data_IF_501838568066
#
_entry.id   IF_501838568066
#
_cell.length_a   1.000
_cell.length_b   1.000
_cell.length_c   1.000
_cell.angle_alpha   90.00
_cell.angle_beta   90.00
_cell.angle_gamma   90.00
#
_symmetry.space_group_name_H-M   'P 1'
#
loop_
_entity.id
_entity.type
_entity.pdbx_description
1 polymer ?
#
# COMPACT_ATOMS: atom_id res chain seq x y z
N UNK A 1 -14.19 -22.44 -22.40
CA UNK A 1 -13.47 -23.13 -21.72
C UNK A 1 -13.23 -21.80 -20.97
N UNK A 2 -13.94 -21.44 -19.70
CA UNK A 2 -13.42 -20.17 -19.17
C UNK A 2 -11.65 -20.20 -18.56
N UNK A 3 -11.29 -18.81 -19.01
CA UNK A 3 -9.95 -19.21 -18.63
C UNK A 3 -9.73 -19.10 -17.31
N UNK A 4 -10.45 -18.71 -16.48
CA UNK A 4 -10.57 -18.53 -14.65
C UNK A 4 -10.01 -19.97 -13.83
N UNK A 5 -10.57 -20.85 -14.75
CA UNK A 5 -10.57 -21.94 -13.95
C UNK A 5 -8.78 -22.27 -14.46
N UNK A 6 -8.42 -22.56 -15.82
CA UNK A 6 -6.92 -22.71 -16.05
C UNK A 6 -5.85 -21.92 -15.20
N UNK A 7 -6.53 -20.53 -14.73
CA UNK A 7 -5.55 -19.72 -14.16
C UNK A 7 -5.44 -20.56 -12.48
N UNK A 8 -6.80 -20.58 -12.21
CA UNK A 8 -6.95 -21.28 -10.94
C UNK A 8 -5.77 -22.99 -10.59
N UNK A 9 -6.40 -23.71 -11.84
CA UNK A 9 -5.13 -24.96 -11.91
C UNK A 9 -3.82 -24.72 -11.78
N UNK A 10 -3.16 -23.27 -12.79
CA UNK A 10 -1.97 -22.79 -12.43
C UNK A 10 -0.92 -22.42 -11.51
N UNK A 11 -2.09 -21.87 -10.36
CA UNK A 11 -1.93 -21.56 -9.00
C UNK A 11 -1.64 -22.58 -8.19
N UNK A 12 -2.64 -23.44 -8.14
CA UNK A 12 -2.43 -25.02 -7.54
C UNK A 12 -1.44 -25.41 -7.73
N UNK A 13 -1.07 -25.72 -8.73
CA UNK A 13 -0.07 -26.94 -9.50
C UNK A 13 1.36 -25.46 -8.84
N UNK A 14 1.82 -24.67 -8.93
CA UNK A 14 2.57 -23.57 -8.47
C UNK A 14 2.43 -23.57 -7.42
N UNK A 15 1.13 -23.78 -5.71
CA UNK A 15 1.46 -24.30 -4.75
C UNK A 15 2.11 -25.35 -4.26
N UNK A 16 1.45 -26.52 -4.96
CA UNK A 16 1.76 -27.56 -4.72
C UNK A 16 3.26 -28.14 -4.80
N UNK A 17 4.13 -27.12 -5.86
CA UNK A 17 5.35 -27.42 -6.13
C UNK A 17 5.48 -26.54 -5.12
N UNK A 18 5.89 -26.02 -4.15
CA UNK A 18 6.24 -25.23 -3.10
C UNK A 18 7.19 -23.70 -3.69
N UNK A 19 6.71 -23.40 -4.52
CA UNK A 19 6.87 -22.05 -4.64
C UNK A 19 7.34 -21.01 -3.75
N UNK A 20 8.33 -20.33 -4.03
CA UNK A 20 8.64 -19.27 -2.99
C UNK A 20 7.98 -17.75 -3.61
N UNK A 21 7.97 -17.91 -5.35
CA UNK A 21 7.60 -16.65 -5.59
C UNK A 21 6.59 -16.82 -6.55
N UNK A 22 5.07 -16.16 -6.46
CA UNK A 22 4.55 -16.36 -7.62
C UNK A 22 3.80 -14.85 -8.19
N UNK A 23 4.41 -14.31 -9.24
CA UNK A 23 4.37 -13.67 -9.94
C UNK A 23 2.57 -13.56 -11.03
N UNK A 24 2.16 -12.84 -10.94
CA UNK A 24 0.86 -13.04 -12.03
C UNK A 24 0.45 -11.81 -12.54
N UNK A 25 0.67 -11.81 -13.78
CA UNK A 25 0.36 -10.63 -14.80
C UNK A 25 -1.12 -11.01 -15.93
N UNK A 26 -2.00 -10.58 -14.88
CA UNK A 26 -3.74 -11.67 -15.76
C UNK A 26 -4.14 -9.61 -16.46
N UNK A 27 -4.91 -10.03 -17.07
CA UNK A 27 -5.72 -9.16 -17.64
C UNK A 27 -7.02 -9.45 -16.66
N UNK A 28 -7.91 -7.78 -16.12
CA UNK A 28 -8.96 -8.24 -15.27
C UNK A 28 -9.56 -9.51 -15.17
N UNK A 29 -9.45 -9.76 -14.07
CA UNK A 29 -9.86 -11.63 -13.94
C UNK A 29 -10.95 -11.27 -12.53
N UNK A 30 -12.52 -11.75 -12.16
CA UNK A 30 -12.83 -11.73 -11.40
C UNK A 30 -12.75 -13.17 -10.20
N UNK A 31 -11.59 -12.41 -9.14
CA UNK A 31 -11.71 -13.96 -8.16
C UNK A 31 -12.62 -14.51 -7.65
N UNK A 32 -13.04 -15.49 -7.52
CA UNK A 32 -13.58 -16.13 -6.07
C UNK A 32 -13.26 -16.42 -4.87
N UNK A 33 -14.14 -16.48 -3.91
CA UNK A 33 -13.37 -17.61 -2.40
C UNK A 33 -12.09 -18.45 -2.77
N UNK A 34 -12.44 -19.31 -4.04
CA UNK A 34 -10.84 -20.26 -3.94
C UNK A 34 -9.88 -19.84 -3.89
N UNK A 35 -9.65 -18.65 -5.04
CA UNK A 35 -8.14 -18.40 -5.28
C UNK A 35 -7.62 -17.93 -4.23
N UNK A 36 -8.22 -16.72 -3.91
CA UNK A 36 -7.63 -16.06 -2.36
C UNK A 36 -7.45 -16.97 -1.47
N UNK A 37 -8.23 -17.80 -1.15
CA UNK A 37 -7.59 -18.97 -0.14
C UNK A 37 -6.51 -19.96 -0.61
N UNK A 38 -6.43 -20.81 -1.55
CA UNK A 38 -5.05 -21.08 -1.70
C UNK A 38 -4.02 -20.34 -1.81
N UNK A 39 -3.87 -18.97 -2.09
CA UNK A 39 -2.75 -18.14 -1.91
C UNK A 39 -2.37 -18.94 -0.56
N UNK A 40 -3.37 -18.58 0.73
CA UNK A 40 -2.89 -18.49 1.94
C UNK A 40 -2.25 -20.32 2.39
N UNK A 41 -2.73 -20.85 1.93
CA UNK A 41 -2.25 -22.16 1.92
C UNK A 41 -0.94 -22.83 2.09
N UNK A 42 0.14 -21.75 0.78
CA UNK A 42 1.72 -22.17 0.62
C UNK A 42 2.52 -21.66 1.86
N UNK A 43 2.85 -22.46 2.43
CA UNK A 43 4.17 -22.36 3.34
C UNK A 43 5.15 -22.38 2.95
N UNK A 44 5.33 -21.87 1.73
CA UNK A 44 6.87 -21.70 1.02
C UNK A 44 6.51 -19.96 0.28
N UNK A 45 5.83 -19.88 0.04
CA UNK A 45 5.59 -18.30 -0.58
C UNK A 45 5.74 -17.02 0.11
N UNK A 46 7.14 -16.78 -0.14
CA UNK A 46 7.67 -15.17 0.38
C UNK A 46 7.54 -13.92 -0.32
N UNK A 47 6.68 -14.27 -1.41
CA UNK A 47 7.14 -13.17 -2.50
C UNK A 47 5.88 -13.08 -3.29
N UNK A 48 4.46 -12.28 -3.62
CA UNK A 48 3.56 -12.53 -4.00
C UNK A 48 3.48 -11.09 -5.00
N UNK A 49 3.09 -11.39 -6.39
CA UNK A 49 3.10 -9.82 -7.37
C UNK A 49 1.59 -10.31 -8.10
N UNK A 50 1.00 -9.25 -8.11
CA UNK A 50 -0.40 -10.04 -8.59
C UNK A 50 -0.67 -8.09 -9.26
N UNK A 51 -1.50 -8.87 -10.44
CA UNK A 51 -1.62 -7.55 -11.34
C UNK A 51 -2.66 -7.63 -12.38
N UNK A 52 -3.89 -6.77 -12.05
CA UNK A 52 -5.34 -7.22 -12.71
C UNK A 52 -6.03 -8.14 -12.39
N UNK A 53 -6.52 -7.86 -10.93
CA UNK A 53 -7.46 -8.98 -9.97
C UNK A 53 -8.11 -8.17 -9.95
N UNK A 54 -9.31 -8.26 -9.43
CA UNK A 54 -11.00 -7.91 -8.65
C UNK A 54 -11.22 -8.96 -7.48
N UNK A 55 -11.00 -8.77 -6.37
CA UNK A 55 -11.26 -9.28 -5.21
C UNK A 55 -13.10 -9.03 -4.97
N UNK A 56 -13.82 -9.62 -5.01
CA UNK A 56 -15.06 -9.44 -4.72
C UNK A 56 -15.40 -10.24 -3.45
N UNK A 57 -14.73 -11.39 -2.97
CA UNK A 57 -15.49 -12.42 -1.96
C UNK A 57 -15.06 -11.71 -0.04
N UNK A 58 -15.05 -12.03 0.33
CA UNK A 58 -14.82 -12.01 1.84
C UNK A 58 -13.72 -13.03 2.49
N UNK A 59 -12.62 -12.71 2.48
CA UNK A 59 -11.54 -13.48 3.24
C UNK A 59 -11.53 -13.87 4.53
N UNK A 60 -11.37 -15.23 4.71
CA UNK A 60 -11.73 -15.58 5.92
C UNK A 60 -10.76 -15.40 7.20
N UNK A 61 -10.54 -14.49 7.78
CA UNK A 61 -10.22 -13.43 8.85
C UNK A 61 -9.58 -14.99 9.84
N UNK A 62 -9.90 -15.93 9.90
CA UNK A 62 -9.80 -17.31 10.45
C UNK A 62 -8.86 -18.04 9.95
N UNK A 63 -7.29 -17.76 9.32
CA UNK A 63 -6.92 -18.74 9.05
C UNK A 63 -5.99 -18.60 10.46
N UNK A 64 -6.66 -19.69 10.68
CA UNK A 64 -6.34 -20.68 12.64
C UNK A 64 -4.71 -20.51 12.61
N UNK A 65 -4.95 -19.80 13.93
CA UNK A 65 -3.45 -19.56 14.16
C UNK A 65 -2.33 -20.63 14.24
N UNK A 66 -2.31 -21.60 13.69
CA UNK A 66 -1.23 -22.72 13.18
C UNK A 66 -0.92 -22.84 12.43
N UNK A 67 -1.55 -21.46 10.86
CA UNK A 67 -0.79 -21.41 9.64
C UNK A 67 -0.60 -19.72 9.51
N UNK A 68 0.42 -19.36 10.08
CA UNK A 68 0.95 -17.72 9.60
C UNK A 68 1.30 -17.58 8.35
N UNK A 69 1.36 -16.96 7.55
CA UNK A 69 1.47 -17.15 5.98
C UNK A 69 3.05 -16.66 5.96
N UNK A 70 3.98 -17.33 5.42
CA UNK A 70 5.41 -16.76 5.54
C UNK A 70 6.06 -15.34 4.22
N UNK A 71 4.64 -14.82 4.02
CA UNK A 71 4.99 -13.97 3.02
C UNK A 71 5.61 -12.50 3.61
N UNK A 72 6.75 -12.20 2.88
CA UNK A 72 7.30 -10.62 3.24
C UNK A 72 7.32 -9.42 2.20
N UNK A 73 7.16 -10.27 0.94
CA UNK A 73 6.72 -9.30 -0.34
C UNK A 73 5.38 -9.32 -0.55
N UNK A 74 4.89 -8.40 -0.77
CA UNK A 74 3.70 -8.42 -1.82
C UNK A 74 3.12 -6.71 -2.82
N UNK A 75 3.10 -7.33 -3.70
CA UNK A 75 3.28 -6.47 -4.36
C UNK A 75 1.75 -6.28 -5.80
N UNK A 76 1.30 -4.92 -5.85
CA UNK A 76 -0.19 -5.01 -6.44
C UNK A 76 -0.11 -4.21 -7.30
N UNK A 77 -0.73 -4.51 -8.37
CA UNK A 77 -1.01 -3.49 -9.73
C UNK A 77 -2.23 -3.51 -10.00
N UNK A 78 -2.80 -2.62 -10.33
CA UNK A 78 -4.20 -2.06 -10.82
C UNK A 78 -5.39 -3.41 -10.39
N UNK A 79 -4.93 -3.45 -8.77
CA UNK A 79 -6.04 -4.85 -8.19
C UNK A 79 -6.62 -3.60 -7.50
N UNK A 80 -8.56 -4.78 -7.26
CA UNK A 80 -9.31 -3.87 -7.00
C UNK A 80 -9.86 -4.78 -6.06
N UNK A 81 -11.01 -3.92 -4.79
CA UNK A 81 -11.64 -4.59 -4.04
C UNK A 81 -12.84 -4.12 -3.86
N UNK A 82 -13.96 -4.82 -3.60
CA UNK A 82 -15.30 -4.29 -3.53
C UNK A 82 -15.28 -3.25 -1.91
N UNK A 83 -14.35 -3.78 -1.07
CA UNK A 83 -15.06 -2.56 -0.15
C UNK A 83 -13.72 -2.51 0.64
N UNK A 84 -13.57 -1.60 1.71
CA UNK A 84 -12.44 -1.24 2.50
C UNK A 84 -12.13 -2.57 3.31
N UNK A 85 -13.39 -3.46 3.97
CA UNK A 85 -12.91 -4.03 4.45
C UNK A 85 -11.92 -5.45 3.50
N UNK A 86 -12.01 -5.77 2.59
CA UNK A 86 -11.97 -6.78 1.95
C UNK A 86 -10.24 -6.33 1.37
N UNK A 87 -9.96 -4.72 1.50
CA UNK A 87 -8.75 -4.71 0.82
C UNK A 87 -8.11 -4.58 2.16
N UNK A 88 -8.68 -4.45 3.70
CA UNK A 88 -8.05 -4.51 4.83
C UNK A 88 -8.00 -5.87 5.37
N UNK A 89 -8.61 -6.47 5.27
CA UNK A 89 -8.71 -8.64 5.71
C UNK A 89 -7.82 -9.18 4.87
N UNK A 90 -7.08 -8.56 3.06
CA UNK A 90 -5.97 -9.18 2.24
C UNK A 90 -5.00 -8.97 2.95
N UNK A 91 -4.61 -7.59 3.37
CA UNK A 91 -3.60 -7.23 4.03
C UNK A 91 -3.22 -7.67 4.71
N UNK A 92 -3.75 -8.06 6.12
CA UNK A 92 -4.03 -8.34 7.51
C UNK A 92 -3.89 -9.84 7.47
N UNK A 93 -4.12 -10.00 6.22
CA UNK A 93 -4.01 -12.15 6.12
C UNK A 93 -1.96 -12.15 6.51
N UNK A 94 -1.69 -11.50 6.19
CA UNK A 94 -0.26 -11.55 5.75
C UNK A 94 0.77 -10.88 7.11
N UNK A 95 0.89 -11.57 8.40
CA UNK A 95 1.27 -10.96 9.85
C UNK A 95 2.39 -10.79 9.66
N UNK A 96 3.56 -11.33 8.75
CA UNK A 96 5.15 -11.63 8.36
C UNK A 96 5.38 -10.86 7.08
N UNK A 97 4.81 -10.17 6.64
CA UNK A 97 4.71 -9.06 5.43
C UNK A 97 5.92 -7.71 6.18
N UNK A 98 6.63 -7.46 5.23
CA UNK A 98 8.26 -6.34 5.53
C UNK A 98 7.92 -5.42 4.46
N UNK A 99 7.41 -5.97 3.39
CA UNK A 99 7.46 -5.41 1.90
C UNK A 99 6.08 -4.96 1.39
N UNK A 100 5.28 -3.58 1.13
CA UNK A 100 4.40 -3.41 0.00
C UNK A 100 4.39 -2.58 -0.88
N UNK A 101 4.06 -3.04 -1.70
CA UNK A 101 4.16 -2.39 -3.23
C UNK A 101 2.44 -1.95 -3.65
N UNK A 102 1.72 -1.01 -3.57
CA UNK A 102 0.87 -0.71 -4.14
C UNK A 102 0.43 0.17 -5.02
N UNK A 103 0.41 -0.26 -6.59
CA UNK A 103 0.52 0.56 -7.44
C UNK A 103 -1.41 0.29 -8.13
N UNK A 104 -1.94 1.61 -8.13
CA UNK A 104 -3.42 1.54 -8.82
C UNK A 104 -4.32 0.57 -7.83
N UNK A 105 -4.25 0.36 -6.82
CA UNK A 105 -4.90 -0.53 -5.43
C UNK A 105 -6.42 0.35 -5.21
N UNK A 106 -7.58 0.03 -6.07
CA UNK A 106 -9.42 0.59 -5.83
C UNK A 106 -9.39 -0.42 -5.02
N UNK A 107 -11.27 0.90 -4.62
CA UNK A 107 -11.86 0.29 -4.02
C UNK A 107 -13.40 0.50 -4.70
N UNK A 108 -14.10 -0.34 -4.69
CA UNK A 108 -16.06 -0.04 -5.74
C UNK A 108 -16.74 0.12 -4.60
N UNK A 109 -17.45 1.24 -4.30
CA UNK A 109 -17.20 2.20 -5.07
C UNK A 109 -16.44 3.19 -4.51
N UNK A 110 -15.79 3.76 -5.17
CA UNK A 110 -14.28 4.41 -5.25
C UNK A 110 -13.91 6.09 -4.38
N UNK A 111 -15.37 5.93 -3.57
CA UNK A 111 -15.74 7.12 -3.25
C UNK A 111 -16.22 7.57 -2.03
N UNK A 112 -16.02 6.16 -0.93
CA UNK A 112 -16.42 5.96 0.50
C UNK A 112 -14.87 6.30 1.01
N UNK A 113 -15.56 6.93 2.14
CA UNK A 113 -13.83 7.71 2.59
C UNK A 113 -14.36 6.45 4.03
N UNK A 114 -13.20 5.88 4.46
CA UNK A 114 -12.99 4.92 5.54
C UNK A 114 -13.20 5.44 6.75
N UNK A 115 -13.76 5.29 7.51
CA UNK A 115 -13.70 5.92 9.21
C UNK A 115 -13.71 4.50 9.73
N UNK A 116 -12.58 4.81 10.80
CA UNK A 116 -12.32 3.48 11.77
C UNK A 116 -13.26 3.49 13.02
N UNK A 117 -14.71 2.32 12.92
CA UNK A 117 -15.29 2.93 13.65
C UNK A 117 -15.33 2.53 15.01
N UNK A 118 -13.57 2.06 15.70
CA UNK A 118 -13.23 1.99 16.99
C UNK A 118 -11.54 1.92 17.15
N UNK A 119 -11.25 3.15 17.52
CA UNK A 119 -9.86 3.66 17.70
C UNK A 119 -8.95 1.95 18.05
N UNK A 120 -9.91 1.83 19.73
CA UNK A 120 -8.68 0.70 20.48
C UNK A 120 -8.34 -0.66 19.67
N UNK A 121 -9.10 -0.69 18.35
CA UNK A 121 -8.84 -3.05 17.93
C UNK A 121 -8.25 -2.31 16.09
N UNK A 122 -7.62 -0.46 16.11
CA UNK A 122 -7.36 -0.91 14.94
C UNK A 122 -5.69 -1.88 14.45
N UNK A 123 -6.47 -2.99 13.76
CA UNK A 123 -5.30 -3.93 13.33
C UNK A 123 -4.17 -2.97 12.58
N UNK A 124 -2.77 -3.51 12.16
CA UNK A 124 -1.76 -3.26 11.68
C UNK A 124 -1.06 -4.22 11.43
N UNK A 125 -0.06 -3.57 10.11
CA UNK A 125 0.55 -4.40 9.45
C UNK A 125 2.15 -4.70 10.50
N UNK A 126 2.21 -5.58 11.60
CA UNK A 126 3.24 -5.09 12.96
C UNK A 126 4.82 -5.31 11.96
N UNK A 127 5.26 -6.24 10.78
CA UNK A 127 6.45 -6.09 10.29
C UNK A 127 7.05 -5.25 9.01
N UNK A 128 5.97 -4.41 9.09
CA UNK A 128 5.90 -3.84 7.44
C UNK A 128 7.12 -2.34 7.64
N UNK A 129 8.10 -2.93 6.95
CA UNK A 129 9.56 -2.30 7.02
C UNK A 129 9.67 -0.95 5.86
N UNK A 130 9.07 -1.15 5.00
CA UNK A 130 8.51 -0.40 3.23
C UNK A 130 7.51 -0.11 2.68
N UNK A 131 6.62 0.50 2.24
CA UNK A 131 6.10 0.35 1.62
C UNK A 131 5.63 2.02 0.23
N UNK A 132 5.40 1.30 -0.44
CA UNK A 132 5.18 2.33 -1.78
C UNK A 132 3.96 2.14 -2.34
N UNK A 133 3.56 3.50 -2.07
CA UNK A 133 1.85 3.99 -2.58
C UNK A 133 1.71 4.59 -3.97
N UNK A 134 1.01 4.00 -4.89
CA UNK A 134 0.99 4.90 -5.74
C UNK A 134 -1.12 4.63 -6.61
N UNK A 135 -1.34 6.10 -6.58
CA UNK A 135 -3.04 5.82 -7.35
C UNK A 135 -4.39 5.75 -6.22
N UNK A 136 -5.40 5.99 -6.56
CA UNK A 136 -6.61 6.33 -5.67
C UNK A 136 -7.04 5.35 -5.35
N UNK A 137 -7.68 5.74 -3.68
CA UNK A 137 -7.98 4.85 -2.98
C UNK A 137 -6.85 4.28 -1.92
N UNK A 138 -6.50 5.34 -1.22
CA UNK A 138 -5.21 5.04 -0.21
C UNK A 138 -5.63 4.32 0.65
N UNK A 139 -4.96 2.95 0.72
CA UNK A 139 -4.77 2.19 1.80
C UNK A 139 -4.60 3.33 2.94
N UNK A 140 -5.49 3.31 3.99
CA UNK A 140 -5.42 3.66 5.23
C UNK A 140 -4.29 3.73 5.76
N UNK A 141 -3.11 4.92 6.29
CA UNK A 141 -1.93 5.03 6.72
C UNK A 141 -1.58 4.13 8.26
N UNK A 142 -2.90 4.10 8.80
CA UNK A 142 -2.66 3.44 9.99
C UNK A 142 -2.40 1.77 9.95
N UNK A 143 -2.77 1.62 8.95
CA UNK A 143 -2.38 -0.12 8.40
C UNK A 143 -0.84 -0.11 8.63
N UNK A 144 0.14 1.05 7.81
CA UNK A 144 1.13 0.84 8.43
C UNK A 144 2.23 1.23 9.11
N UNK A 145 1.30 2.18 9.96
CA UNK A 145 2.44 3.20 10.82
C UNK A 145 3.01 2.85 12.31
N UNK A 146 2.93 1.49 12.53
CA UNK A 146 3.14 0.61 13.67
C UNK A 146 5.59 0.39 13.30
N UNK A 147 5.29 0.09 12.25
CA UNK A 147 6.94 -0.34 12.09
C UNK A 147 7.42 0.04 10.77
N UNK A 148 6.94 0.84 9.93
CA UNK A 148 7.30 1.20 8.91
C UNK A 148 8.49 2.32 9.31
N UNK A 149 9.72 2.22 8.10
CA UNK A 149 10.51 2.90 8.61
C UNK A 149 10.97 3.60 7.09
N UNK A 150 10.43 3.26 6.05
CA UNK A 150 10.75 4.07 4.49
C UNK A 150 9.26 3.84 4.08
N UNK A 151 8.31 5.17 3.55
CA UNK A 151 7.16 5.22 3.02
C UNK A 151 7.65 6.05 1.54
N UNK A 152 7.32 5.73 0.73
CA UNK A 152 7.08 6.40 -0.59
C UNK A 152 5.74 6.43 -1.22
N UNK A 153 5.07 7.60 -1.37
CA UNK A 153 4.16 8.12 -1.83
C UNK A 153 3.65 8.41 -2.97
N UNK A 154 3.14 8.42 -4.22
CA UNK A 154 2.83 9.02 -5.60
C UNK A 154 1.68 9.23 -5.58
N UNK A 155 1.07 10.38 -5.50
CA UNK A 155 -0.29 11.08 -5.62
C UNK A 155 -0.40 11.90 -6.66
N UNK A 156 -1.55 11.07 -7.36
CA UNK A 156 -2.05 11.22 -8.86
C UNK A 156 -3.27 12.32 -9.00
N UNK A 157 -3.97 12.46 -7.62
CA UNK A 157 -4.88 13.05 -6.39
C UNK A 157 -4.90 13.90 -5.47
N UNK A 158 -5.65 14.79 -5.01
CA UNK A 158 -5.49 15.16 -3.44
C UNK A 158 -5.93 14.40 -2.66
N UNK A 159 -4.58 14.37 -1.46
CA UNK A 159 -5.18 13.48 -0.28
C UNK A 159 -5.30 13.77 0.71
N UNK A 160 -6.45 13.20 1.04
CA UNK A 160 -7.13 13.93 2.63
C UNK A 160 -7.38 12.53 3.73
N UNK A 161 -6.61 11.91 3.25
CA UNK A 161 -6.45 10.35 5.00
C UNK A 161 -5.99 11.26 6.18
N UNK A 162 -6.52 10.59 7.27
CA UNK A 162 -6.07 10.88 8.45
C UNK A 162 -4.65 10.79 8.24
N UNK A 163 -3.57 11.13 8.95
CA UNK A 163 -2.40 11.02 9.12
C UNK A 163 -1.62 10.06 10.79
N UNK A 164 -1.57 9.24 10.94
CA UNK A 164 -1.45 8.50 12.13
C UNK A 164 0.08 8.71 12.13
N UNK A 165 0.30 8.71 14.04
CA UNK A 165 1.82 8.72 14.28
C UNK A 165 2.46 7.72 13.65
N UNK A 166 3.64 8.14 13.35
CA UNK A 166 4.59 7.24 12.67
C UNK A 166 5.45 6.78 13.48
N UNK A 167 6.14 5.80 14.70
CA UNK A 167 6.87 6.52 15.20
C UNK A 167 8.43 5.94 15.11
N UNK A 168 8.74 4.85 13.50
CA UNK A 168 9.43 4.45 13.40
C UNK A 168 10.08 4.85 12.11
N UNK A 169 8.98 6.23 11.44
CA UNK A 169 9.36 6.51 9.87
C UNK A 169 10.66 7.36 10.11
N UNK A 170 11.78 7.12 9.37
CA UNK A 170 13.15 7.41 8.69
C UNK A 170 12.85 8.29 7.78
N UNK A 171 12.66 7.63 6.50
CA UNK A 171 12.48 8.03 5.11
C UNK A 171 11.24 8.16 4.36
N UNK A 172 11.11 9.44 4.06
CA UNK A 172 9.44 9.78 3.34
C UNK A 172 9.73 10.15 2.40
N UNK A 173 9.30 9.99 0.93
CA UNK A 173 9.30 10.10 -0.26
C UNK A 173 7.67 10.62 -0.69
N UNK A 174 7.45 11.63 -1.52
CA UNK A 174 6.41 12.68 -1.79
C UNK A 174 6.50 12.91 -3.44
N UNK A 175 6.04 11.74 -3.98
CA UNK A 175 5.46 12.26 -5.46
C UNK A 175 4.20 13.16 -5.55
N UNK A 176 4.23 14.14 -6.24
CA UNK A 176 3.29 14.75 -6.88
C UNK A 176 2.58 15.33 -8.30
N UNK A 177 2.26 14.58 -8.80
CA UNK A 177 2.06 14.11 -9.85
C UNK A 177 0.38 14.64 -10.27
N UNK A 178 -0.50 15.96 -9.73
CA UNK A 178 -1.89 16.19 -9.87
C UNK A 178 -2.20 16.59 -11.33
N UNK A 179 -1.31 16.46 -12.27
CA UNK A 179 -1.94 16.63 -13.93
C UNK A 179 -2.61 17.68 -13.69
N UNK A 180 -1.96 19.26 -13.60
CA UNK A 180 -2.89 20.16 -13.69
C UNK A 180 -4.21 20.53 -12.64
N UNK A 181 -4.37 19.44 -11.57
CA UNK A 181 -5.24 19.33 -10.49
C UNK A 181 -5.06 20.69 -9.31
N UNK A 182 -5.49 21.18 -8.78
CA UNK A 182 -5.36 21.90 -7.42
C UNK A 182 -5.14 21.10 -6.19
N UNK A 183 -4.29 20.81 -5.20
CA UNK A 183 -4.54 20.11 -4.05
C UNK A 183 -4.41 21.53 -3.01
N UNK A 184 -5.79 22.04 -2.76
CA UNK A 184 -6.37 22.56 -1.76
C UNK A 184 -5.23 22.13 -0.26
N UNK A 185 -4.26 22.69 0.65
CA UNK A 185 -4.22 22.59 1.83
C UNK A 185 -2.88 21.48 1.67
N UNK A 186 -2.83 20.86 0.63
CA UNK A 186 -0.99 19.85 0.49
C UNK A 186 -0.44 20.09 1.14
N UNK A 187 0.25 21.39 1.66
CA UNK A 187 1.59 21.52 2.13
C UNK A 187 0.91 21.56 3.87
N UNK A 188 -0.39 21.82 4.61
CA UNK A 188 -0.91 21.55 5.78
C UNK A 188 -0.62 19.90 6.09
N UNK A 189 -1.26 19.09 4.70
CA UNK A 189 -1.01 17.66 5.27
C UNK A 189 0.07 17.12 4.98
N UNK A 190 1.33 17.73 4.38
CA UNK A 190 2.44 17.36 4.66
C UNK A 190 2.91 18.03 5.71
N UNK A 191 2.67 19.28 6.24
CA UNK A 191 3.16 19.65 7.68
C UNK A 191 2.67 18.96 8.68
N UNK A 192 1.26 18.46 8.65
CA UNK A 192 0.28 17.24 9.16
C UNK A 192 1.86 15.81 9.14
N UNK A 193 2.14 15.16 8.34
CA UNK A 193 2.91 14.41 8.39
C UNK A 193 4.13 14.39 8.98
N UNK A 194 4.73 15.68 9.00
CA UNK A 194 6.22 15.67 9.52
C UNK A 194 5.65 15.88 11.00
N UNK A 195 4.57 16.52 11.56
CA UNK A 195 4.21 16.43 12.85
C UNK A 195 3.91 15.22 13.54
N UNK A 196 3.49 14.24 12.67
CA UNK A 196 3.78 13.17 12.88
C UNK A 196 4.54 11.85 12.98
N UNK A 197 5.47 12.30 12.25
CA UNK A 197 6.61 11.38 11.91
C UNK A 197 8.07 11.69 13.18
N UNK A 198 7.87 11.68 14.17
CA UNK A 198 8.93 12.22 15.22
C UNK A 198 10.66 11.67 14.79
N UNK A 199 10.57 10.54 14.25
CA UNK A 199 11.94 10.00 14.09
C UNK A 199 12.42 10.46 12.51
N UNK A 200 11.52 10.81 11.93
CA UNK A 200 12.21 11.30 10.15
C UNK A 200 13.07 11.83 9.93
N UNK A 201 14.12 11.41 9.05
CA UNK A 201 15.68 12.04 8.79
C UNK A 201 15.72 11.95 7.28
N UNK A 202 14.93 11.63 6.29
CA UNK A 202 15.22 12.05 5.06
C UNK A 202 13.90 11.98 4.67
N UNK A 203 13.37 13.44 4.28
CA UNK A 203 12.03 13.99 3.10
C UNK A 203 12.60 14.31 1.85
N UNK A 204 12.17 13.60 0.93
CA UNK A 204 11.80 13.96 -0.50
C UNK A 204 10.78 14.85 -1.16
N UNK A 205 10.42 15.41 -1.37
CA UNK A 205 9.51 16.14 -2.19
C UNK A 205 9.82 16.20 -3.79
N UNK A 206 8.39 15.12 -4.74
CA UNK A 206 8.82 15.79 -5.54
C UNK A 206 7.86 16.27 -6.39
N UNK A 207 8.13 17.45 -7.22
CA UNK A 207 6.48 18.34 -7.39
C UNK A 207 6.71 18.29 -9.15
N UNK A 208 5.55 17.50 -9.96
CA UNK A 208 5.47 17.82 -11.40
C UNK A 208 4.67 18.98 -11.48
N UNK A 209 5.44 20.35 -11.69
CA UNK A 209 4.53 20.94 -12.36
C UNK A 209 5.14 21.10 -14.04
N UNK A 210 3.05 21.13 -14.53
CA UNK A 210 3.13 20.82 -15.89
C UNK A 210 2.78 22.92 -15.93
N UNK A 211 3.47 23.10 -16.46
CA UNK A 211 3.59 24.93 -17.36
C UNK A 211 2.47 24.63 -18.56
N UNK A 212 1.48 24.59 -18.56
CA UNK A 212 0.69 25.11 -20.17
C UNK A 212 1.29 25.83 -20.45
N UNK A 213 1.95 25.93 -21.80
CA UNK A 213 2.40 26.70 -22.93
C UNK A 213 2.46 26.19 -24.10
N UNK A 214 1.22 25.54 -25.24
CA UNK A 214 1.58 25.05 -25.98
C UNK A 214 2.92 24.29 -26.78
N UNK A 215 3.88 24.16 -25.88
CA UNK A 215 4.71 22.84 -25.65
C UNK A 215 5.46 22.50 -24.57
N UNK A 216 5.00 20.88 -24.13
CA UNK A 216 4.69 20.09 -22.96
C UNK A 216 6.82 20.19 -22.76
N UNK A 217 7.17 21.03 -21.31
CA UNK A 217 7.98 20.50 -20.74
C UNK A 217 7.95 20.00 -19.74
N UNK A 218 8.73 18.96 -18.66
CA UNK A 218 8.16 18.40 -17.60
C UNK A 218 9.28 18.79 -16.54
N UNK A 219 9.45 19.72 -15.59
CA UNK A 219 10.92 20.06 -14.76
C UNK A 219 9.93 19.34 -13.23
N UNK A 220 11.14 18.78 -12.61
CA UNK A 220 11.28 17.71 -11.32
C UNK A 220 11.66 18.34 -10.13
N UNK A 221 11.46 19.07 -9.49
CA UNK A 221 12.01 19.92 -8.33
C UNK A 221 11.83 19.19 -6.92
N UNK A 222 12.84 18.65 -6.47
CA UNK A 222 13.66 17.84 -5.67
C UNK A 222 13.49 18.78 -4.19
N UNK A 223 12.63 18.36 -3.24
CA UNK A 223 13.22 19.74 -1.95
C UNK A 223 13.67 18.28 -0.96
N UNK A 224 14.96 18.61 -0.77
CA UNK A 224 15.56 17.39 0.51
C UNK A 224 15.32 18.23 1.88
N UNK A 225 14.45 17.80 2.71
CA UNK A 225 14.78 18.35 4.52
C UNK A 225 15.76 17.15 4.95
N UNK A 226 17.37 17.22 5.18
CA UNK A 226 17.58 16.70 5.87
C UNK A 226 17.41 17.34 7.65
N UNK A 227 17.20 16.41 8.39
CA UNK A 227 16.92 16.54 10.13
C UNK A 227 18.25 16.38 10.50
N UNK A 228 19.03 17.47 10.70
CA UNK A 228 20.22 17.67 11.43
C UNK A 228 19.42 17.81 13.10
N UNK A 229 19.62 16.21 14.27
CA UNK A 229 19.08 16.41 15.29
C UNK A 229 20.95 17.19 15.95
N UNK A 230 20.42 18.32 16.14
CA UNK A 230 21.84 18.93 17.54
C UNK A 230 21.50 18.24 19.07
N UNK A 231 21.98 17.65 18.81
CA UNK A 231 21.85 17.18 21.23
C UNK A 231 22.64 18.05 21.09
N UNK A 232 22.01 19.54 21.95
CA UNK A 232 22.46 20.85 22.65
C UNK A 232 21.69 21.08 23.57
N UNK A 233 22.19 20.06 24.82
CA UNK A 233 22.21 20.75 26.44
C UNK A 233 22.45 21.80 26.35
N UNK A 234 21.30 23.25 27.20
CA UNK A 234 21.50 24.14 28.02
C UNK A 234 20.72 24.60 28.81
N UNK A 235 20.65 23.62 30.56
CA UNK A 235 20.55 24.21 31.47
C UNK A 235 18.93 25.19 31.53
#
# INVERSE_FOLDING_TARGET
MDDNDDILQLIIAAIQRRTQTLELDLKVIYTDNNFVSNLFTCRTLTVLKLKGLYICDDIPLEINNNNISPLKTLHLKSVYFETHTHLFNFLLSFPLLEELEANDVRVTPGWSIFVPKKADKIKCLRNLVTAKLSNQEQIPLFLLSRALTSLSIKLTWPCFVHVPVFYNLTQMEIFSDLKHRSWPKKWMWILEMLQNTPKLQHLIIHELVTIDMRHSYTYMFDMCVLGQAEDGIIR
#
